data_IF_042239215858
#
_entry.id   IF_042239215858
#
_cell.length_a   1.000
_cell.length_b   1.000
_cell.length_c   1.000
_cell.angle_alpha   90.00
_cell.angle_beta   90.00
_cell.angle_gamma   90.00
#
_symmetry.space_group_name_H-M   'P 1'
#
loop_
_entity.id
_entity.type
_entity.pdbx_description
1 polymer ?
#
# COMPACT_ATOMS: atom_id res chain seq x y z
N UNK A 1 -16.46 -26.72 -20.18
CA UNK A 1 -15.51 -27.29 -18.95
C UNK A 1 -16.03 -26.23 -17.74
N UNK A 2 -16.86 -26.73 -17.03
CA UNK A 2 -17.75 -25.86 -15.79
C UNK A 2 -16.62 -24.87 -14.94
N UNK A 3 -16.38 -23.75 -15.28
CA UNK A 3 -15.34 -22.66 -14.94
C UNK A 3 -15.88 -22.70 -13.14
N UNK A 4 -15.40 -23.29 -12.20
CA UNK A 4 -15.52 -23.25 -10.79
C UNK A 4 -15.39 -22.29 -10.29
N UNK A 5 -16.85 -21.75 -9.54
CA UNK A 5 -16.52 -20.72 -8.84
C UNK A 5 -15.68 -20.45 -7.49
N UNK A 6 -14.56 -19.22 -8.21
CA UNK A 6 -13.54 -19.20 -7.63
C UNK A 6 -14.48 -18.59 -6.41
N UNK A 7 -13.84 -19.07 -4.75
CA UNK A 7 -14.11 -18.17 -3.86
C UNK A 7 -13.46 -16.78 -3.89
N UNK A 8 -14.52 -16.12 -3.18
CA UNK A 8 -14.31 -13.91 -2.80
C UNK A 8 -13.07 -14.48 -2.00
N UNK A 9 -11.99 -13.53 -2.40
CA UNK A 9 -10.67 -13.28 -1.68
C UNK A 9 -10.84 -13.13 -0.05
N UNK A 10 -12.06 -12.26 0.24
CA UNK A 10 -12.40 -12.00 1.14
C UNK A 10 -13.16 -12.75 2.26
N UNK A 11 -14.03 -13.61 1.67
CA UNK A 11 -14.23 -15.09 2.44
C UNK A 11 -12.96 -16.12 2.68
N UNK A 12 -11.78 -16.12 2.12
CA UNK A 12 -10.92 -17.13 2.60
C UNK A 12 -10.12 -16.33 3.27
N UNK A 13 -10.00 -15.07 3.19
CA UNK A 13 -9.05 -14.26 4.53
C UNK A 13 -9.46 -14.30 5.80
N UNK A 14 -11.18 -14.16 5.80
CA UNK A 14 -12.01 -14.55 7.42
C UNK A 14 -11.65 -15.13 7.62
N UNK A 15 -11.16 -16.23 7.49
CA UNK A 15 -10.73 -18.08 7.61
C UNK A 15 -9.14 -18.46 8.10
N UNK A 16 -8.82 -17.37 7.16
CA UNK A 16 -6.89 -17.82 7.13
C UNK A 16 -6.82 -16.99 8.24
N UNK A 17 -5.69 -17.99 8.96
CA UNK A 17 -4.84 -18.10 10.31
C UNK A 17 -3.66 -16.88 10.04
N UNK A 18 -3.15 -16.22 11.32
CA UNK A 18 -2.00 -15.76 11.24
C UNK A 18 -0.56 -16.43 11.22
N UNK A 19 -1.03 -18.20 11.44
CA UNK A 19 0.25 -19.05 11.43
C UNK A 19 0.09 -19.37 9.91
N UNK A 20 -0.68 -19.62 8.74
CA UNK A 20 -0.89 -19.51 7.42
C UNK A 20 -0.07 -18.74 6.57
N UNK A 21 -0.96 -17.51 7.22
CA UNK A 21 -0.19 -16.51 6.66
C UNK A 21 1.42 -15.83 7.16
N UNK A 22 1.94 -16.23 7.91
CA UNK A 22 3.42 -16.32 9.04
C UNK A 22 4.19 -17.76 7.44
N UNK A 23 3.26 -18.83 7.21
CA UNK A 23 4.01 -19.86 6.49
C UNK A 23 3.89 -19.36 4.95
N UNK A 24 2.46 -18.95 4.68
CA UNK A 24 2.83 -18.50 2.95
C UNK A 24 3.87 -17.25 2.63
N UNK A 25 4.42 -16.22 3.50
CA UNK A 25 4.85 -15.25 3.59
C UNK A 25 6.85 -15.64 3.40
N UNK A 26 6.44 -16.66 4.12
CA UNK A 26 8.33 -17.37 4.58
C UNK A 26 8.40 -18.85 3.62
N UNK A 27 7.62 -19.55 2.89
CA UNK A 27 7.65 -20.43 1.88
C UNK A 27 7.44 -19.92 0.53
N UNK A 28 6.67 -18.73 0.41
CA UNK A 28 6.38 -19.04 -1.11
C UNK A 28 7.74 -18.17 -1.67
N UNK A 29 7.25 -19.14 -3.02
CA UNK A 29 8.65 -18.55 -4.00
C UNK A 29 8.88 -17.25 -4.28
N UNK A 30 9.88 -15.80 -3.98
CA UNK A 30 10.11 -14.51 -4.23
C UNK A 30 9.84 -14.50 -5.82
N UNK A 31 9.40 -15.07 -6.61
CA UNK A 31 9.29 -14.62 -8.25
C UNK A 31 8.09 -14.81 -8.33
N UNK A 32 7.45 -15.36 -7.44
CA UNK A 32 5.96 -15.66 -7.88
C UNK A 32 4.87 -14.65 -6.82
N UNK A 33 5.94 -13.84 -5.87
CA UNK A 33 5.10 -12.23 -5.49
C UNK A 33 6.20 -10.93 -5.71
N UNK A 34 7.49 -11.63 -6.83
CA UNK A 34 8.02 -10.28 -7.40
C UNK A 34 7.41 -8.83 -7.39
N UNK A 35 6.02 -9.11 -8.35
CA UNK A 35 5.37 -7.80 -8.48
C UNK A 35 4.63 -7.22 -7.77
N UNK A 36 4.91 -7.79 -6.14
CA UNK A 36 4.33 -6.94 -4.88
C UNK A 36 5.83 -5.97 -4.90
N UNK A 37 6.76 -5.98 -4.90
CA UNK A 37 8.16 -5.45 -4.80
C UNK A 37 8.17 -4.56 -5.76
N UNK A 38 8.28 -4.93 -7.71
CA UNK A 38 7.86 -4.01 -8.14
C UNK A 38 6.76 -2.92 -8.55
N UNK A 39 5.93 -2.86 -7.75
CA UNK A 39 4.38 -2.21 -7.13
C UNK A 39 4.70 -1.34 -6.11
N UNK A 40 5.63 -1.58 -5.14
CA UNK A 40 5.54 -0.78 -4.18
C UNK A 40 7.22 0.11 -4.50
N UNK A 41 8.09 -0.27 -5.34
CA UNK A 41 8.93 0.97 -6.14
C UNK A 41 7.76 1.99 -6.42
N UNK A 42 7.13 0.91 -7.60
CA UNK A 42 6.67 2.36 -8.79
C UNK A 42 5.42 3.34 -7.79
N UNK A 43 5.03 2.39 -6.67
CA UNK A 43 3.63 3.54 -5.64
C UNK A 43 4.88 4.49 -4.61
N UNK A 44 6.04 4.08 -4.93
CA UNK A 44 6.75 5.04 -3.80
C UNK A 44 7.17 6.00 -4.88
N UNK A 45 8.12 5.85 -6.14
CA UNK A 45 8.36 6.40 -7.14
C UNK A 45 7.06 8.29 -7.74
N UNK A 46 5.71 7.09 -7.78
CA UNK A 46 4.81 8.18 -7.75
C UNK A 46 4.54 9.22 -7.12
N UNK A 47 4.38 8.58 -5.43
CA UNK A 47 3.89 9.15 -4.04
C UNK A 47 5.07 10.56 -4.52
N UNK A 48 6.71 10.22 -4.43
CA UNK A 48 7.28 11.09 -4.17
C UNK A 48 7.45 12.24 -5.56
N UNK A 49 6.76 11.94 -6.92
CA UNK A 49 6.61 12.81 -7.91
C UNK A 49 5.08 13.59 -7.62
N UNK A 50 4.50 13.12 -6.51
CA UNK A 50 3.11 13.65 -6.66
C UNK A 50 3.52 14.67 -5.25
N UNK A 51 4.55 14.45 -4.31
CA UNK A 51 4.98 15.97 -3.26
C UNK A 51 5.46 16.84 -4.08
N UNK A 52 5.90 16.90 -5.64
CA UNK A 52 6.71 17.77 -5.87
C UNK A 52 5.76 18.83 -6.26
N UNK A 53 4.07 18.60 -5.90
CA UNK A 53 3.49 19.51 -5.60
C UNK A 53 2.97 19.85 -7.45
N UNK A 54 3.62 19.13 -8.25
CA UNK A 54 3.20 19.43 -10.08
C UNK A 54 2.12 18.68 -10.63
N UNK A 55 1.70 17.30 -9.52
CA UNK A 55 0.46 16.71 -10.45
C UNK A 55 -0.38 16.64 -9.60
N UNK A 56 -1.52 16.07 -10.02
CA UNK A 56 -2.64 15.86 -9.38
C UNK A 56 -3.56 17.46 -8.43
N UNK A 57 -4.52 17.00 -6.88
CA UNK A 57 -4.72 17.92 -6.27
C UNK A 57 -3.92 18.15 -5.62
N UNK A 58 -2.48 18.22 -5.49
CA UNK A 58 -1.35 18.61 -3.91
C UNK A 58 -2.10 17.51 -2.91
N UNK A 59 -2.73 16.86 -2.59
CA UNK A 59 -3.28 16.56 -1.26
C UNK A 59 -1.71 16.40 -0.24
N UNK A 60 -1.35 15.06 -0.68
CA UNK A 60 0.08 15.02 0.08
C UNK A 60 0.99 16.50 0.20
N UNK A 61 1.15 17.20 -1.17
CA UNK A 61 2.59 18.23 -0.67
C UNK A 61 1.62 19.41 0.13
N UNK A 62 0.45 19.45 0.22
CA UNK A 62 -0.21 20.38 0.92
C UNK A 62 -0.47 19.89 2.56
N UNK A 63 -0.44 18.81 2.60
CA UNK A 63 -0.39 18.27 4.24
C UNK A 63 1.04 18.19 4.73
N UNK A 64 1.97 17.67 4.09
CA UNK A 64 3.32 18.00 4.58
C UNK A 64 3.51 19.56 4.75
N UNK A 65 2.76 20.34 3.87
CA UNK A 65 3.46 22.03 4.67
C UNK A 65 2.35 22.33 5.17
N UNK A 66 1.60 22.04 5.73
CA UNK A 66 0.48 21.88 6.95
C UNK A 66 1.78 21.08 8.26
N UNK A 67 2.25 20.39 8.17
CA UNK A 67 2.58 19.58 8.91
C UNK A 67 4.15 20.52 9.36
N UNK A 68 4.38 20.47 8.52
CA UNK A 68 5.87 21.82 8.41
C UNK A 68 5.43 22.98 9.32
N UNK A 69 4.70 23.82 9.33
CA UNK A 69 4.12 25.01 9.88
C UNK A 69 3.52 24.77 11.25
N UNK A 70 3.85 23.89 11.76
CA UNK A 70 2.73 22.83 12.86
C UNK A 70 1.36 23.13 13.08
N UNK A 71 0.53 22.88 12.16
CA UNK A 71 -0.86 23.28 11.60
C UNK A 71 -1.50 22.01 12.05
N UNK A 72 -0.48 21.29 11.82
CA UNK A 72 -0.95 19.43 11.53
C UNK A 72 -0.22 18.50 12.03
N UNK A 73 -0.58 17.42 13.01
CA UNK A 73 0.43 16.34 13.73
C UNK A 73 1.15 15.87 12.72
N UNK A 74 2.25 15.38 12.64
CA UNK A 74 3.28 14.39 12.02
C UNK A 74 3.14 12.63 12.43
N UNK A 75 1.75 12.52 12.77
CA UNK A 75 1.68 11.03 13.00
C UNK A 75 1.94 9.80 11.76
N UNK A 76 1.20 8.45 12.42
CA UNK A 76 1.18 7.36 11.11
C UNK A 76 0.29 7.80 10.00
N UNK A 77 -0.96 8.48 10.85
CA UNK A 77 -2.30 8.84 10.02
C UNK A 77 -1.93 9.82 8.91
N UNK A 78 -1.47 11.12 8.97
CA UNK A 78 -0.77 11.77 7.58
C UNK A 78 0.44 11.42 7.31
N UNK A 79 0.90 10.75 7.67
CA UNK A 79 2.56 9.89 7.29
C UNK A 79 1.67 9.02 6.13
N UNK A 80 0.31 8.57 5.92
CA UNK A 80 -0.28 7.28 5.25
C UNK A 80 -0.58 8.32 4.16
N UNK A 81 -1.41 9.42 4.21
CA UNK A 81 -1.98 9.83 3.45
C UNK A 81 -1.17 10.70 2.23
N UNK A 82 -0.08 11.06 2.97
CA UNK A 82 1.06 11.87 2.56
C UNK A 82 1.62 10.97 1.49
N UNK A 83 1.62 10.16 1.76
CA UNK A 83 2.46 8.94 0.71
C UNK A 83 1.56 7.62 0.17
N UNK A 84 0.76 8.24 -0.37
CA UNK A 84 -0.41 7.30 -1.34
C UNK A 84 -1.09 8.46 -2.54
#
# INVERSE_FOLDING_TARGET
VAEGEQESPLTVLSRTTLAEILKFVNEVPFAAIRFILDSAKLNCALSQEGLSGKWGLHIGATLEKQCARGLLAKDLSSSIVIRT
#
